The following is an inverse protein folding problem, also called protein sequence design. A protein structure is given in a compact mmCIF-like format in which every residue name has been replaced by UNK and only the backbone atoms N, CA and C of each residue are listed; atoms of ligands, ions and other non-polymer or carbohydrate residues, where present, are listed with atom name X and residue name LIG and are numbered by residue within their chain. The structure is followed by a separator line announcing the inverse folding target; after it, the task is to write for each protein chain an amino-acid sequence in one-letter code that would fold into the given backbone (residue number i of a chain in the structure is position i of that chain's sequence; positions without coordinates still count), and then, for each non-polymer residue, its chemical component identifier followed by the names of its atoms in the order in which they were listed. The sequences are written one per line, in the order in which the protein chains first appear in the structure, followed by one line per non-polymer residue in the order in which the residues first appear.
data_IF_441619061317
#
_entry.id   IF_441619061317
#
_cell.length_a   1.000
_cell.length_b   1.000
_cell.length_c   1.000
_cell.angle_alpha   90.00
_cell.angle_beta   90.00
_cell.angle_gamma   90.00
#
_symmetry.space_group_name_H-M   'P 1'
#
loop_
_entity.id
_entity.type
_entity.pdbx_description
1 polymer ?
#
# COMPACT_ATOMS: atom_id res chain seq x y z
N UNK A 1 -11.90 -8.43 -2.51
CA UNK A 1 -11.11 -9.17 -3.71
C UNK A 1 -11.11 -8.48 -4.88
N UNK A 2 -12.90 -7.42 -4.98
CA UNK A 2 -12.42 -6.11 -6.49
C UNK A 2 -11.54 -5.58 -6.67
N UNK A 3 -11.70 -4.77 -5.25
CA UNK A 3 -9.71 -3.69 -5.41
C UNK A 3 -9.18 -4.35 -5.61
N UNK A 4 -8.45 -5.53 -5.30
CA UNK A 4 -7.28 -6.10 -5.71
C UNK A 4 -6.90 -6.97 -7.20
N UNK A 5 -8.00 -7.76 -7.21
CA UNK A 5 -7.81 -7.49 -8.80
C UNK A 5 -7.88 -6.41 -9.49
N UNK A 6 -8.79 -5.49 -9.43
CA UNK A 6 -8.46 -4.25 -10.09
C UNK A 6 -6.83 -3.37 -10.28
N UNK A 7 -6.36 -3.33 -9.18
CA UNK A 7 -5.19 -3.17 -9.18
C UNK A 7 -4.23 -3.66 -9.51
N UNK A 8 -3.89 -4.94 -9.93
CA UNK A 8 -3.65 -6.06 -10.44
C UNK A 8 -3.89 -5.80 -11.87
N UNK A 9 -4.97 -5.80 -12.55
CA UNK A 9 -5.54 -5.67 -13.79
C UNK A 9 -4.53 -4.05 -14.28
N UNK A 10 -4.90 -2.68 -13.39
CA UNK A 10 -3.96 -1.68 -13.40
C UNK A 10 -2.69 -1.54 -13.66
N UNK A 11 -1.97 -2.22 -12.47
CA UNK A 11 -0.71 -2.10 -12.57
C UNK A 11 -0.35 -2.79 -14.32
N UNK A 12 -0.76 -4.20 -14.78
CA UNK A 12 -0.14 -4.24 -15.83
C UNK A 12 -0.80 -3.82 -16.92
N UNK A 13 -1.73 -2.90 -16.93
CA UNK A 13 -1.60 -1.96 -18.50
C UNK A 13 -0.65 -0.92 -17.64
N UNK A 14 -0.19 -0.31 -16.48
CA UNK A 14 0.37 0.80 -16.24
C UNK A 14 2.01 -0.28 -16.52
N UNK A 15 2.29 -0.85 -16.47
CA UNK A 15 3.59 -1.34 -16.67
C UNK A 15 3.18 -1.76 -18.17
N UNK A 16 2.33 -2.48 -18.90
CA UNK A 16 2.31 -2.11 -20.72
C UNK A 16 3.10 -0.97 -20.83
N UNK A 17 2.02 -0.03 -20.64
CA UNK A 17 1.80 1.68 -21.45
C UNK A 17 3.23 1.76 -20.97
N UNK A 18 4.34 1.91 -19.68
CA UNK A 18 5.19 2.18 -19.78
C UNK A 18 6.19 1.19 -20.31
N UNK A 19 6.11 0.24 -20.49
CA UNK A 19 7.54 -0.40 -21.62
C UNK A 19 6.99 0.02 -23.18
N UNK A 20 5.84 0.25 -23.38
CA UNK A 20 5.50 0.87 -24.77
C UNK A 20 6.12 2.21 -25.18
N UNK A 21 6.18 3.20 -23.62
CA UNK A 21 5.96 4.45 -24.39
C UNK A 21 7.53 4.66 -24.40
N UNK A 22 8.09 3.77 -23.01
CA UNK A 22 9.96 4.35 -23.31
C UNK A 22 10.26 3.20 -24.72
N UNK A 23 9.99 2.59 -25.30
CA UNK A 23 10.58 1.67 -26.45
C UNK A 23 10.45 2.50 -27.71
N UNK A 24 9.04 3.36 -27.30
CA UNK A 24 9.17 4.82 -28.66
C UNK A 24 10.13 5.63 -28.54
N UNK A 25 10.21 6.33 -27.13
CA UNK A 25 10.66 7.59 -26.78
C UNK A 25 11.94 7.38 -27.17
N UNK A 26 12.79 6.00 -26.42
CA UNK A 26 14.33 5.84 -27.28
C UNK A 26 14.48 5.70 -28.16
N UNK A 27 13.71 4.91 -29.14
CA UNK A 27 13.60 4.56 -30.60
C UNK A 27 13.92 5.91 -31.82
N UNK A 28 12.68 6.60 -31.09
CA UNK A 28 12.17 7.71 -31.55
C UNK A 28 13.37 8.91 -31.42
N UNK A 29 13.82 9.00 -30.08
CA UNK A 29 14.79 9.96 -29.59
C UNK A 29 16.14 10.09 -29.19
N UNK A 30 16.87 8.59 -29.96
CA UNK A 30 18.02 8.16 -29.98
C UNK A 30 18.66 8.70 -28.50
N UNK A 31 18.18 8.67 -27.24
CA UNK A 31 18.76 9.53 -26.19
C UNK A 31 19.61 7.95 -25.29
N UNK A 32 20.69 8.88 -24.86
CA UNK A 32 21.46 8.19 -23.68
C UNK A 32 20.66 8.31 -22.74
N UNK A 33 20.68 6.75 -22.62
CA UNK A 33 20.02 6.01 -21.35
C UNK A 33 20.80 5.61 -19.91
N UNK A 34 22.19 6.02 -20.23
CA UNK A 34 23.33 5.81 -18.94
C UNK A 34 22.79 6.21 -17.64
N UNK A 35 22.36 7.34 -17.50
CA UNK A 35 21.90 7.93 -15.86
C UNK A 35 20.39 7.29 -15.55
N UNK A 36 19.39 6.88 -16.40
CA UNK A 36 18.40 6.82 -15.86
C UNK A 36 18.35 5.79 -15.23
N UNK A 37 19.03 4.64 -14.92
CA UNK A 37 18.79 3.88 -14.21
C UNK A 37 18.54 3.51 -12.52
N UNK A 38 19.68 4.66 -12.19
CA UNK A 38 19.76 5.24 -10.90
C UNK A 38 18.65 5.69 -10.00
N UNK A 39 18.16 6.85 -11.11
CA UNK A 39 16.88 7.15 -10.86
C UNK A 39 16.05 6.29 -10.35
N UNK A 40 15.75 5.56 -11.72
CA UNK A 40 14.48 4.57 -11.59
C UNK A 40 14.56 3.66 -10.36
N UNK A 41 15.70 3.34 -10.05
CA UNK A 41 15.99 2.36 -9.00
C UNK A 41 15.44 3.11 -7.58
N UNK A 42 15.16 4.22 -7.52
CA UNK A 42 15.37 5.09 -6.28
C UNK A 42 13.76 5.04 -6.05
N UNK A 43 12.99 5.53 -7.18
CA UNK A 43 11.69 5.65 -7.49
C UNK A 43 11.03 4.11 -6.67
N UNK A 44 11.64 3.12 -7.28
CA UNK A 44 11.26 1.55 -7.29
C UNK A 44 11.52 1.54 -5.54
N UNK A 45 12.09 2.14 -4.23
CA UNK A 45 12.16 2.22 -3.27
C UNK A 45 10.89 3.12 -2.50
N UNK A 46 10.42 3.66 -2.84
CA UNK A 46 9.39 4.60 -2.33
C UNK A 46 8.29 4.12 -1.59
N UNK A 47 7.84 3.47 -2.93
CA UNK A 47 6.38 2.39 -2.16
C UNK A 47 6.42 1.42 -0.95
N UNK A 48 8.12 0.51 -1.59
CA UNK A 48 8.69 -0.18 -0.43
C UNK A 48 8.55 0.53 1.00
N UNK A 49 9.25 2.04 1.47
CA UNK A 49 9.45 2.39 2.55
C UNK A 49 7.24 2.66 3.18
N UNK A 50 6.78 2.94 1.97
CA UNK A 50 5.70 3.42 2.82
C UNK A 50 4.61 2.36 2.95
N UNK A 51 4.88 1.14 2.51
CA UNK A 51 4.37 0.09 2.37
C UNK A 51 5.32 -0.49 4.17
N UNK A 52 6.36 -0.65 4.39
CA UNK A 52 6.76 -0.70 5.83
C UNK A 52 6.32 0.08 6.64
N UNK A 53 5.69 1.13 6.55
CA UNK A 53 5.23 2.20 7.50
C UNK A 53 4.02 1.48 8.16
N UNK A 54 3.04 1.36 6.94
CA UNK A 54 1.71 0.96 6.57
C UNK A 54 1.94 -0.29 7.34
N UNK A 55 2.48 -1.37 7.29
CA UNK A 55 2.43 -2.47 8.06
C UNK A 55 3.10 -2.82 9.47
N UNK A 56 3.76 -1.25 9.84
CA UNK A 56 3.92 -0.90 11.21
C UNK A 56 2.94 -0.56 11.80
N UNK A 57 2.25 0.55 11.29
CA UNK A 57 1.37 1.31 12.09
C UNK A 57 -0.05 -0.11 12.15
N UNK A 58 0.00 -0.68 11.16
CA UNK A 58 -1.26 -1.88 11.00
C UNK A 58 -0.48 -2.96 12.29
N UNK A 59 0.71 -3.13 12.83
CA UNK A 59 1.22 -3.71 14.02
C UNK A 59 1.13 -3.54 14.87
N UNK A 60 0.74 -1.81 15.70
CA UNK A 60 1.21 -1.18 16.32
C UNK A 60 -0.15 -1.88 17.55
N UNK A 61 0.07 -2.10 18.81
CA UNK A 61 -0.92 -2.70 19.90
C UNK A 61 -1.98 -1.40 20.05
N UNK A 62 -1.48 -0.02 19.64
CA UNK A 62 -2.74 0.96 19.66
C UNK A 62 -4.05 0.86 19.23
N UNK A 63 -4.22 -0.11 17.95
CA UNK A 63 -5.45 -0.59 17.38
C UNK A 63 -6.19 -1.15 18.20
N UNK A 64 -5.83 -1.68 19.17
CA UNK A 64 -5.92 -3.18 19.91
C UNK A 64 -6.82 -2.91 22.05
N UNK A 65 -6.00 -1.62 21.89
CA UNK A 65 -6.30 -1.49 23.51
C UNK A 65 -8.06 -1.03 24.16
N UNK A 66 -8.60 -0.98 23.10
CA UNK A 66 -10.23 -0.50 23.47
C UNK A 66 -11.06 -1.26 23.01
N UNK A 67 -10.71 -2.49 22.22
CA UNK A 67 -11.64 -3.23 21.60
C UNK A 67 -12.65 -4.31 21.99
N UNK A 68 -13.54 -4.78 22.13
CA UNK A 68 -14.13 -5.31 22.72
C UNK A 68 -13.79 -6.94 21.94
N UNK A 69 -13.61 -8.49 22.47
CA UNK A 69 -13.03 -9.25 21.97
C UNK A 69 -13.56 -9.94 20.46
N UNK A 70 -14.66 -9.31 20.21
CA UNK A 70 -15.58 -10.08 18.91
C UNK A 70 -15.29 -9.33 17.88
N UNK A 71 -14.78 -7.44 18.12
CA UNK A 71 -14.52 -6.50 17.00
C UNK A 71 -13.18 -6.72 16.83
N UNK A 72 -11.70 -7.05 17.69
CA UNK A 72 -10.90 -6.98 17.98
C UNK A 72 -10.64 -8.82 17.39
N UNK A 73 -11.40 -9.46 16.88
CA UNK A 73 -11.08 -10.74 15.69
C UNK A 73 -11.60 -10.13 14.80
N UNK A 74 -12.85 -9.33 14.39
CA UNK A 74 -12.99 -8.92 13.21
C UNK A 74 -11.81 -8.10 12.95
N UNK A 75 -11.29 -6.99 12.96
CA UNK A 75 -10.19 -6.21 12.72
C UNK A 75 -9.00 -7.13 12.71
N UNK A 76 -8.28 -7.90 13.49
CA UNK A 76 -7.69 -8.99 13.37
C UNK A 76 -7.72 -10.00 11.61
N UNK A 77 -8.73 -10.45 11.81
CA UNK A 77 -9.12 -11.06 10.23
C UNK A 77 -8.84 -10.15 9.01
N UNK A 78 -9.53 -8.89 9.49
CA UNK A 78 -9.75 -7.45 8.05
C UNK A 78 -7.92 -7.27 7.54
N UNK A 79 -7.26 -6.95 8.43
CA UNK A 79 -6.14 -6.42 8.87
C UNK A 79 -4.98 -7.56 8.20
N UNK A 80 -5.12 -8.61 8.70
CA UNK A 80 -4.57 -9.94 8.12
C UNK A 80 -4.35 -10.49 6.72
N UNK A 81 -6.19 -10.45 6.30
CA UNK A 81 -5.89 -10.60 4.89
C UNK A 81 -5.48 -9.34 4.21
N UNK A 82 -5.66 -8.40 4.44
CA UNK A 82 -4.79 -7.09 3.56
C UNK A 82 -3.47 -6.63 3.85
N UNK A 83 -2.92 -7.14 4.95
CA UNK A 83 -1.36 -7.27 4.87
C UNK A 83 -0.98 -8.13 4.12
N UNK A 84 -1.72 -9.50 4.00
CA UNK A 84 -1.14 -10.67 3.46
C UNK A 84 -0.97 -10.11 1.43
N UNK A 85 -2.01 -9.59 1.46
CA UNK A 85 -1.95 -8.77 0.18
C UNK A 85 -1.04 -7.80 -0.44
N UNK A 86 -0.93 -6.99 0.49
CA UNK A 86 0.17 -6.03 0.55
C UNK A 86 1.43 -7.02 0.47
N UNK A 87 1.75 -7.83 1.05
CA UNK A 87 3.25 -8.66 1.37
C UNK A 87 3.21 -9.31 0.07
N UNK A 88 2.32 -9.79 -0.63
CA UNK A 88 2.43 -10.65 -2.35
C UNK A 88 2.73 -10.14 -3.27
N UNK A 89 2.01 -8.32 -2.86
CA UNK A 89 2.62 -6.99 -3.93
C UNK A 89 3.56 -7.06 -3.99
N UNK A 90 4.20 -6.66 -2.83
CA UNK A 90 5.77 -6.01 -2.36
C UNK A 90 6.35 -6.93 -2.91
N UNK A 91 6.25 -8.58 -2.82
CA UNK A 91 6.93 -9.65 -2.58
C UNK A 91 7.68 -9.26 -4.37
N UNK A 92 6.20 -9.71 -5.37
CA UNK A 92 6.21 -9.69 -6.46
C UNK A 92 6.93 -8.48 -7.05
N UNK A 93 6.90 -7.37 -6.54
CA UNK A 93 7.49 -6.03 -7.10
C UNK A 93 8.40 -6.23 -7.21
N UNK A 94 8.85 -6.76 -5.67
CA UNK A 94 11.20 -6.58 -5.58
C UNK A 94 11.51 -7.44 -6.44
N UNK A 95 10.92 -8.53 -6.76
CA UNK A 95 11.62 -10.04 -7.46
C UNK A 95 11.75 -9.34 -8.87
N UNK A 96 10.88 -8.61 -9.37
CA UNK A 96 10.43 -7.94 -10.79
C UNK A 96 11.78 -6.88 -11.10
N UNK A 97 11.43 -5.95 -9.79
CA UNK A 97 12.45 -4.69 -9.60
C UNK A 97 14.22 -5.61 -9.77
N UNK A 98 14.58 -6.22 -9.14
CA UNK A 98 15.41 -7.16 -8.83
C UNK A 98 16.15 -7.71 -10.30
N UNK A 99 15.29 -8.58 -10.70
CA UNK A 99 15.03 -9.00 -11.95
C UNK A 99 15.45 -7.94 -13.43
N UNK A 100 14.71 -6.61 -13.32
CA UNK A 100 15.21 -6.14 -14.55
C UNK A 100 16.62 -4.90 -14.15
N UNK A 101 16.61 -4.74 -12.89
CA UNK A 101 17.81 -4.14 -12.80
C UNK A 101 19.39 -5.36 -12.74
N UNK A 102 19.03 -6.24 -12.40
CA UNK A 102 20.33 -7.37 -12.72
C UNK A 102 20.41 -7.87 -14.08
N UNK A 103 18.95 -7.69 -14.78
CA UNK A 103 19.25 -7.75 -16.62
C UNK A 103 20.35 -7.15 -17.24
N UNK A 104 19.97 -5.20 -16.91
CA UNK A 104 20.24 -4.15 -17.21
C UNK A 104 21.97 -3.78 -17.16
N UNK A 105 22.06 -4.29 -15.59
CA UNK A 105 23.75 -4.48 -15.59
C UNK A 105 24.59 -5.61 -15.75
N UNK A 106 24.18 -6.67 -16.04
CA UNK A 106 24.60 -7.53 -16.28
C UNK A 106 24.54 -8.31 -18.15
N UNK A 107 23.31 -8.17 -18.85
CA UNK A 107 23.20 -8.37 -19.80
C UNK A 107 23.17 -7.27 -21.15
N UNK A 108 24.42 -7.26 -21.56
CA UNK A 108 24.69 -6.00 -22.38
C UNK A 108 24.16 -6.08 -24.05
N UNK A 109 23.94 -7.21 -24.39
CA UNK A 109 23.15 -7.27 -25.49
C UNK A 109 21.91 -6.82 -25.30
N UNK A 110 21.25 -6.63 -24.60
CA UNK A 110 19.65 -6.41 -24.38
C UNK A 110 19.08 -5.35 -23.39
N UNK A 111 19.95 -4.49 -23.09
CA UNK A 111 20.14 -3.10 -22.11
C UNK A 111 19.05 -2.28 -22.74
N UNK A 112 18.61 -2.03 -23.76
CA UNK A 112 17.41 -1.23 -24.05
C UNK A 112 16.34 -1.47 -23.75
N UNK A 113 15.80 -3.11 -23.74
CA UNK A 113 14.50 -3.88 -23.60
C UNK A 113 14.79 -4.16 -22.30
N UNK A 114 15.60 -4.08 -21.22
CA UNK A 114 16.23 -3.88 -19.52
C UNK A 114 15.59 -2.40 -19.39
N UNK A 115 15.60 -1.55 -19.74
CA UNK A 115 15.60 -0.11 -19.73
C UNK A 115 13.98 -0.22 -19.69
N UNK A 116 12.95 -0.42 -20.76
CA UNK A 116 11.72 -0.22 -20.69
C UNK A 116 11.42 -0.97 -19.94
N UNK A 117 11.73 -2.47 -19.52
CA UNK A 117 10.73 -3.35 -18.78
C UNK A 117 10.98 -2.38 -17.06
N UNK A 118 12.25 -1.75 -17.37
CA UNK A 118 12.56 -1.27 -15.70
C UNK A 118 11.65 0.02 -15.90
N UNK A 119 11.24 1.06 -16.61
CA UNK A 119 10.56 2.31 -16.62
C UNK A 119 8.87 1.39 -16.51
N UNK A 120 8.82 0.70 -17.15
CA UNK A 120 7.38 -0.20 -17.07
C UNK A 120 6.97 -0.30 -15.64
N UNK A 121 7.81 -0.96 -14.88
CA UNK A 121 7.73 -1.52 -13.40
C UNK A 121 7.62 -0.35 -12.85
N UNK A 122 8.43 1.14 -12.81
CA UNK A 122 7.99 2.13 -11.94
C UNK A 122 6.67 2.54 -12.33
N UNK A 123 6.59 2.67 -13.67
CA UNK A 123 4.99 2.88 -13.17
C UNK A 123 4.17 1.81 -13.19
N UNK A 124 4.25 1.01 -13.14
CA UNK A 124 3.37 -0.34 -12.27
C UNK A 124 3.71 0.17 -10.68
N UNK A 125 4.75 0.45 -10.32
CA UNK A 125 5.06 1.11 -8.56
C UNK A 125 4.16 1.84 -8.01
N UNK A 126 4.05 2.69 -9.17
CA UNK A 126 2.82 4.39 -8.68
C UNK A 126 1.30 3.94 -8.67
N UNK A 127 0.80 2.71 -9.18
CA UNK A 127 -0.72 1.79 -9.27
C UNK A 127 -0.36 1.87 -7.80
N UNK A 128 0.90 0.75 -7.45
CA UNK A 128 0.76 0.42 -6.09
C UNK A 128 0.80 0.92 -4.74
N UNK A 129 1.70 2.38 -5.16
CA UNK A 129 1.93 3.68 -3.93
C UNK A 129 0.67 3.73 -4.01
N UNK A 130 -0.63 4.04 -4.82
CA UNK A 130 -2.20 4.72 -4.72
C UNK A 130 -3.16 3.88 -4.04
N UNK A 131 -2.38 2.67 -4.17
CA UNK A 131 -3.18 1.53 -3.73
C UNK A 131 -3.05 1.25 -2.07
N UNK A 132 -1.66 0.99 -1.66
CA UNK A 132 -0.99 1.13 -0.20
C UNK A 132 -1.82 2.52 0.33
N UNK A 133 -2.12 3.89 0.10
CA UNK A 133 -2.98 4.80 0.36
C UNK A 133 -3.88 4.35 0.60
N UNK A 134 -4.85 3.56 0.33
CA UNK A 134 -6.03 4.09 0.16
C UNK A 134 -6.42 2.86 1.27
N UNK A 135 -5.55 1.49 1.13
CA UNK A 135 -5.44 0.65 2.38
C UNK A 135 -5.80 1.55 3.54
N UNK A 136 -4.46 2.08 3.34
CA UNK A 136 -4.15 3.15 4.88
C UNK A 136 -4.99 4.26 4.88
N UNK A 137 -5.91 4.39 4.22
CA UNK A 137 -6.92 5.18 4.51
C UNK A 137 -8.45 4.16 5.46
N UNK A 138 -8.73 3.35 4.31
CA UNK A 138 -9.66 2.21 5.06
C UNK A 138 -9.26 1.69 6.26
N UNK A 139 -8.15 2.09 6.51
CA UNK A 139 -7.41 1.59 8.03
C UNK A 139 -7.75 2.58 9.28
N UNK A 140 -7.36 3.82 8.48
CA UNK A 140 -7.15 5.46 9.65
C UNK A 140 -9.08 5.07 9.74
N UNK A 141 -9.92 5.18 8.49
CA UNK A 141 -11.32 5.45 8.64
C UNK A 141 -11.72 4.77 9.86
N UNK A 142 -11.15 3.49 10.06
CA UNK A 142 -12.38 2.22 10.59
C UNK A 142 -11.74 2.63 12.05
N UNK A 143 -10.23 3.42 12.47
CA UNK A 143 -9.52 3.68 13.98
C UNK A 143 -10.48 4.83 13.92
N UNK A 144 -11.04 5.63 13.49
CA UNK A 144 -11.80 6.84 13.79
C UNK A 144 -12.93 6.51 14.02
N UNK A 145 -13.75 5.73 13.31
CA UNK A 145 -15.05 5.14 13.61
C UNK A 145 -15.18 4.34 14.97
N UNK A 146 -13.89 3.81 15.28
CA UNK A 146 -13.75 2.90 16.56
C UNK A 146 -13.94 4.09 17.99
N UNK A 147 -13.11 4.85 17.57
CA UNK A 147 -12.60 6.40 18.40
C UNK A 147 -14.03 6.46 18.70
N UNK A 148 -15.04 7.37 17.71
CA UNK A 148 -15.99 7.88 17.86
C UNK A 148 -16.85 7.07 18.40
N UNK A 149 -16.77 5.75 19.03
CA UNK A 149 -18.02 4.83 19.41
C UNK A 149 -17.70 5.00 20.92
N UNK A 150 -16.07 4.92 21.03
CA UNK A 150 -16.18 4.57 22.59
C UNK A 150 -16.17 5.71 22.81
N UNK A 151 -16.54 7.39 22.37
CA UNK A 151 -16.93 8.42 22.86
C UNK A 151 -17.85 8.77 23.16
N UNK A 152 -19.19 8.22 22.61
CA UNK A 152 -20.55 7.96 22.50
C UNK A 152 -20.68 7.02 23.87
N UNK A 153 -19.88 5.60 23.41
CA UNK A 153 -20.08 4.77 25.36
C UNK A 153 -20.15 5.32 26.43
N UNK A 154 -18.80 6.52 26.48
CA UNK A 154 -18.42 6.97 27.47
C UNK A 154 -19.59 8.39 28.13
N UNK A 155 -19.68 8.95 27.14
CA UNK A 155 -20.90 9.64 27.41
C UNK A 155 -22.28 9.06 27.44
N UNK A 156 -22.70 8.24 27.08
CA UNK A 156 -23.61 7.22 27.68
C UNK A 156 -23.96 6.64 29.02
N UNK A 157 -22.46 6.34 29.37
CA UNK A 157 -22.07 5.92 30.72
C UNK A 157 -22.30 6.68 31.74
N UNK A 158 -22.00 8.06 31.51
CA UNK A 158 -21.77 9.21 32.46
C UNK A 158 -22.89 9.86 32.56
N UNK A 159 -23.91 9.56 31.10
CA UNK A 159 -25.24 9.85 31.41
C UNK A 159 -26.48 9.03 32.48
N UNK A 160 -25.91 7.99 32.13
CA UNK A 160 -26.50 7.15 33.23
C UNK A 160 -26.31 6.91 34.52
N UNK A 161 -24.72 7.57 35.03
CA UNK A 161 -24.72 8.19 36.16
C UNK A 161 -25.20 8.84 37.41
N UNK A 162 -25.03 9.99 36.07
CA UNK A 162 -26.42 11.38 36.51
C UNK A 162 -27.78 10.75 36.64
N UNK A 163 -27.86 10.11 35.82
CA UNK A 163 -29.35 9.54 35.98
C UNK A 163 -29.63 8.96 37.42
N UNK A 164 -28.61 8.21 37.85
CA UNK A 164 -28.46 6.97 39.13
C UNK A 164 -28.29 8.25 40.05
N UNK A 165 -28.00 8.87 39.97
CA UNK A 165 -27.41 9.64 41.19
C UNK A 165 -28.38 10.30 41.13
N UNK A 166 -29.30 11.03 40.43
CA UNK A 166 -30.36 11.67 40.83
C UNK A 166 -31.41 10.83 41.57
N UNK A 167 -31.70 9.94 40.96
CA UNK A 167 -32.82 8.81 41.20
C UNK A 167 -33.07 8.48 42.49
N UNK A 168 -31.61 8.95 43.18
CA UNK A 168 -31.30 8.50 44.89
C UNK A 168 -31.25 8.93 45.57
N UNK A 169 -31.74 10.17 45.13
CA UNK A 169 -32.32 11.68 46.31
C UNK A 169 -33.53 11.75 46.25
N UNK A 170 -34.46 11.22 45.74
CA UNK A 170 -36.57 11.14 46.13
C UNK A 170 -36.64 9.99 46.99
#
# INVERSE_FOLDING_TARGET
MKSFKLTLFLTLLAGGFGYIASCFVVRYFETDVSGVSFLLVAFLLLPITQLGNIIKELSSDSIYNNLNESEKRRLKKLIQMKRKQLYILVGLLVILSVLCTLGFQLVTQYKAEFLFSLIGVTLADIVFFFHALAVMDEINDFKNLLKDRQEKSELQQKTLERLKSHSNYD
#
